data_IF_202057517162
#
_entry.id   IF_202057517162
#
_cell.length_a   1.000
_cell.length_b   1.000
_cell.length_c   1.000
_cell.angle_alpha   90.00
_cell.angle_beta   90.00
_cell.angle_gamma   90.00
#
_symmetry.space_group_name_H-M   'P 1'
#
loop_
_entity.id
_entity.type
_entity.pdbx_description
1 polymer ?
#
# COMPACT_ATOMS: atom_id res chain seq x y z
N UNK A 1 -21.05 41.43 -22.06
CA UNK A 1 -22.00 41.06 -20.74
C UNK A 1 -20.98 39.80 -20.56
N UNK A 2 -20.16 39.32 -19.60
CA UNK A 2 -19.27 37.95 -19.43
C UNK A 2 -20.39 37.44 -18.22
N UNK A 3 -21.07 36.12 -18.34
CA UNK A 3 -21.81 35.52 -17.29
C UNK A 3 -20.11 34.91 -16.31
N UNK A 4 -20.36 35.46 -14.85
CA UNK A 4 -19.21 35.00 -14.08
C UNK A 4 -20.26 33.52 -13.66
N UNK A 5 -19.57 32.31 -14.08
CA UNK A 5 -19.85 31.10 -13.39
C UNK A 5 -19.63 31.18 -11.73
N UNK A 6 -20.18 30.66 -10.87
CA UNK A 6 -19.62 30.97 -9.91
C UNK A 6 -19.02 29.33 -9.27
N UNK A 7 -17.59 29.64 -8.67
CA UNK A 7 -16.43 28.96 -8.22
C UNK A 7 -17.31 28.09 -6.89
N UNK A 8 -18.02 28.13 -6.58
CA UNK A 8 -18.84 27.86 -5.07
C UNK A 8 -19.57 26.06 -5.44
N UNK A 9 -19.49 25.08 -6.25
CA UNK A 9 -19.36 23.78 -6.21
C UNK A 9 -18.48 22.72 -5.66
N UNK A 10 -17.30 23.26 -6.06
CA UNK A 10 -16.50 22.31 -5.64
C UNK A 10 -15.69 22.13 -4.65
N UNK A 11 -16.21 23.15 -3.40
CA UNK A 11 -15.30 23.03 -2.54
C UNK A 11 -16.40 22.69 -1.23
N UNK A 12 -17.72 23.00 -1.59
CA UNK A 12 -18.43 22.12 -0.73
C UNK A 12 -18.94 20.48 -0.98
N UNK A 13 -18.66 20.09 -2.00
CA UNK A 13 -18.89 18.67 -2.56
C UNK A 13 -17.45 18.04 -1.87
N UNK A 14 -16.01 18.72 -2.00
CA UNK A 14 -14.71 18.29 -1.22
C UNK A 14 -14.57 18.16 0.31
N UNK A 15 -15.60 19.07 0.61
CA UNK A 15 -15.36 19.16 2.70
C UNK A 15 -17.12 18.21 3.28
N UNK A 16 -17.71 17.74 2.10
CA UNK A 16 -18.62 16.88 2.34
C UNK A 16 -18.07 15.40 2.20
N UNK A 17 -17.31 15.51 1.10
CA UNK A 17 -16.75 13.95 0.96
C UNK A 17 -15.83 13.48 2.02
N UNK A 18 -14.69 14.56 2.44
CA UNK A 18 -13.86 14.71 3.64
C UNK A 18 -14.32 14.06 4.99
N UNK A 19 -15.62 14.60 5.55
CA UNK A 19 -16.34 14.03 6.61
C UNK A 19 -17.18 13.25 6.28
N UNK A 20 -17.05 12.16 5.23
CA UNK A 20 -17.74 10.73 4.98
C UNK A 20 -16.63 10.01 5.23
N UNK A 21 -15.53 10.33 4.51
CA UNK A 21 -14.23 9.41 4.04
C UNK A 21 -13.55 9.37 5.92
N UNK A 22 -14.12 10.35 6.75
CA UNK A 22 -13.44 9.95 8.47
C UNK A 22 -14.56 9.07 9.02
N UNK A 23 -15.84 9.06 8.71
CA UNK A 23 -16.83 8.32 8.78
C UNK A 23 -16.75 6.61 8.53
N UNK A 24 -16.39 6.75 7.59
CA UNK A 24 -15.88 5.43 6.64
C UNK A 24 -14.42 4.57 7.45
N UNK A 25 -13.15 5.30 7.53
CA UNK A 25 -12.19 4.90 8.53
C UNK A 25 -12.54 4.29 9.62
N UNK A 26 -13.88 4.47 10.53
CA UNK A 26 -14.37 3.06 11.91
C UNK A 26 -14.99 2.58 10.93
N UNK A 27 -15.51 2.18 10.27
CA UNK A 27 -16.20 1.44 9.69
C UNK A 27 -15.23 -0.08 9.04
N UNK A 28 -14.04 0.71 8.00
CA UNK A 28 -13.11 -0.05 7.73
C UNK A 28 -12.29 -0.42 9.16
N UNK A 29 -11.55 0.13 9.72
CA UNK A 29 -11.41 -0.56 10.69
C UNK A 29 -11.84 -1.53 11.62
N UNK A 30 -12.90 -1.52 11.36
CA UNK A 30 -13.85 -2.76 12.39
C UNK A 30 -13.66 -4.27 11.45
N UNK A 31 -14.08 -3.97 9.78
CA UNK A 31 -14.26 -4.70 8.77
C UNK A 31 -12.74 -5.47 8.86
N UNK A 32 -11.20 -4.93 8.97
CA UNK A 32 -10.04 -4.88 8.94
C UNK A 32 -9.81 -5.79 10.09
N UNK A 33 -10.46 -5.30 11.18
CA UNK A 33 -10.17 -6.50 12.74
C UNK A 33 -10.93 -7.97 11.99
N UNK A 34 -12.02 -8.27 11.48
CA UNK A 34 -12.69 -9.07 11.44
C UNK A 34 -11.90 -9.87 10.16
N UNK A 35 -11.25 -9.69 9.24
CA UNK A 35 -10.80 -10.09 8.65
C UNK A 35 -9.64 -10.65 8.96
N UNK A 36 -8.81 -10.24 9.38
CA UNK A 36 -7.19 -10.39 10.83
C UNK A 36 -7.52 -11.78 11.38
N UNK A 37 -9.17 -11.49 12.10
CA UNK A 37 -9.49 -12.50 12.91
C UNK A 37 -9.95 -13.74 12.47
N UNK A 38 -10.55 -13.80 10.82
CA UNK A 38 -10.81 -14.87 9.85
C UNK A 38 -9.52 -15.07 9.62
N UNK A 39 -8.37 -14.55 8.93
CA UNK A 39 -7.27 -14.82 8.63
C UNK A 39 -6.38 -15.78 9.66
N UNK A 40 -6.15 -15.60 10.97
CA UNK A 40 -5.64 -15.86 11.77
C UNK A 40 -6.63 -17.04 12.55
N UNK A 41 -8.01 -17.85 12.23
CA UNK A 41 -8.21 -18.54 12.28
C UNK A 41 -7.94 -19.76 11.46
N UNK A 42 -8.17 -19.07 10.41
CA UNK A 42 -7.87 -20.16 8.95
C UNK A 42 -6.63 -21.02 8.90
N UNK A 43 -5.20 -20.05 9.64
CA UNK A 43 -4.10 -20.15 10.07
C UNK A 43 -3.85 -21.32 11.06
N UNK A 44 -4.87 -21.28 12.07
CA UNK A 44 -4.70 -22.34 12.83
C UNK A 44 -4.93 -23.94 12.88
N UNK A 45 -5.77 -23.92 11.48
CA UNK A 45 -6.12 -25.62 11.27
C UNK A 45 -5.16 -25.98 9.71
N UNK A 46 -5.40 -27.23 9.69
CA UNK A 46 -4.97 -27.41 7.94
C UNK A 46 -6.11 -26.42 7.25
N UNK A 47 -4.85 -26.19 6.47
CA UNK A 47 -6.11 -25.33 4.52
C UNK A 47 -4.87 -25.92 3.90
N UNK A 48 -6.09 -25.68 2.75
CA UNK A 48 -5.19 -25.95 1.68
C UNK A 48 -4.38 -24.67 0.88
N UNK A 49 -3.44 -24.84 0.20
CA UNK A 49 -2.81 -24.38 -0.57
C UNK A 49 -2.69 -24.79 -2.22
N UNK A 50 -2.40 -23.38 -2.87
CA UNK A 50 -2.17 -23.90 -4.51
C UNK A 50 -1.33 -22.85 -4.86
N UNK A 51 -0.73 -22.92 -6.33
CA UNK A 51 -0.11 -22.29 -7.20
C UNK A 51 -1.11 -21.58 -7.69
N UNK A 52 -1.37 -19.97 -8.50
CA UNK A 52 -1.76 -19.77 -9.76
C UNK A 52 -0.90 -18.52 -10.23
N UNK A 53 -1.15 -18.90 -11.78
CA UNK A 53 -0.64 -18.09 -12.66
C UNK A 53 0.68 -18.97 -13.00
N UNK A 54 1.66 -18.76 -14.71
CA UNK A 54 2.73 -19.16 -14.78
C UNK A 54 3.95 -18.89 -14.02
N UNK A 55 3.57 -17.93 -12.94
CA UNK A 55 4.80 -17.39 -11.70
C UNK A 55 4.91 -18.03 -10.40
N UNK A 56 3.96 -19.45 -10.41
CA UNK A 56 4.00 -20.12 -9.17
C UNK A 56 3.34 -19.14 -8.32
N UNK A 57 2.76 -18.32 -8.12
CA UNK A 57 2.19 -17.59 -6.60
C UNK A 57 1.39 -18.16 -5.83
N UNK A 58 2.04 -18.56 -4.73
CA UNK A 58 1.12 -19.41 -4.16
C UNK A 58 -0.13 -18.58 -3.57
N UNK A 59 -1.40 -19.01 -3.61
CA UNK A 59 -2.58 -18.67 -2.69
C UNK A 59 -2.82 -19.82 -1.39
N UNK A 60 -3.69 -19.60 -0.55
CA UNK A 60 -4.72 -20.33 0.23
C UNK A 60 -5.96 -20.12 0.46
N UNK A 61 -6.50 -20.63 1.26
CA UNK A 61 -7.89 -20.55 1.41
C UNK A 61 -8.20 -19.59 3.00
N UNK A 62 -7.06 -18.93 3.56
CA UNK A 62 -7.05 -17.63 3.84
C UNK A 62 -7.16 -16.57 3.14
N UNK A 63 -6.82 -16.45 1.82
CA UNK A 63 -6.74 -15.28 1.25
C UNK A 63 -8.38 -15.21 0.49
N UNK A 64 -8.69 -16.77 -0.34
CA UNK A 64 -10.00 -16.57 -0.75
C UNK A 64 -11.13 -16.11 0.10
N UNK A 65 -11.03 -16.83 1.65
CA UNK A 65 -11.77 -16.28 2.55
C UNK A 65 -11.75 -14.77 3.12
N UNK A 66 -10.90 -14.41 3.30
CA UNK A 66 -10.36 -12.92 3.45
C UNK A 66 -11.08 -12.37 2.42
N UNK A 67 -11.08 -12.64 0.98
CA UNK A 67 -10.86 -11.71 0.41
C UNK A 67 -12.79 -12.16 -0.07
N UNK A 68 -13.47 -12.95 0.29
CA UNK A 68 -14.77 -12.84 0.23
C UNK A 68 -15.87 -11.86 1.37
N UNK A 69 -14.87 -12.19 2.43
CA UNK A 69 -15.64 -11.18 3.57
C UNK A 69 -15.12 -9.83 2.98
N UNK A 70 -14.10 -9.38 2.75
CA UNK A 70 -13.88 -8.03 2.57
C UNK A 70 -14.71 -7.88 1.01
N UNK A 71 -14.74 -8.31 0.60
CA UNK A 71 -15.78 -8.18 -0.76
C UNK A 71 -17.15 -7.81 -0.39
N UNK A 72 -17.49 -8.54 0.43
CA UNK A 72 -19.22 -8.46 1.25
C UNK A 72 -19.12 -7.11 2.19
N UNK A 73 -18.42 -7.26 3.23
CA UNK A 73 -18.63 -5.98 4.00
C UNK A 73 -17.58 -4.75 3.34
N UNK A 74 -17.07 -4.37 2.22
CA UNK A 74 -16.61 -3.10 1.57
C UNK A 74 -17.52 -2.87 0.79
N UNK A 75 -18.45 -3.70 0.03
CA UNK A 75 -19.64 -3.19 -0.77
C UNK A 75 -20.42 -2.60 -0.23
N UNK A 76 -20.72 -3.19 1.10
CA UNK A 76 -21.91 -2.63 2.24
C UNK A 76 -21.57 -1.59 2.49
N UNK A 77 -20.33 -1.08 2.48
CA UNK A 77 -19.81 0.61 2.86
C UNK A 77 -19.86 1.09 1.77
N UNK A 78 -19.82 0.76 0.72
CA UNK A 78 -19.69 1.76 -0.34
C UNK A 78 -19.90 1.14 -1.69
N UNK A 79 -21.29 0.99 -2.10
CA UNK A 79 -22.15 0.24 -2.79
C UNK A 79 -21.96 0.39 -4.36
N UNK A 80 -21.36 1.60 -4.28
CA UNK A 80 -20.97 2.20 -5.98
C UNK A 80 -19.71 2.22 -6.21
N UNK A 81 -18.93 1.15 -5.46
CA UNK A 81 -17.38 1.54 -5.62
C UNK A 81 -17.37 -0.10 -6.37
N UNK A 82 -16.40 0.26 -7.63
CA UNK A 82 -15.97 -1.24 -8.19
C UNK A 82 -15.13 -1.95 -7.39
N UNK A 83 -14.54 -2.61 -7.79
CA UNK A 83 -13.77 -3.43 -6.95
C UNK A 83 -12.25 -4.75 -7.47
N UNK A 84 -11.58 -4.69 -6.83
CA UNK A 84 -9.82 -4.47 -7.59
C UNK A 84 -9.20 -5.60 -6.65
N UNK A 85 -9.08 -6.71 -6.51
CA UNK A 85 -8.62 -7.42 -6.02
C UNK A 85 -7.19 -8.55 -6.24
N UNK A 86 -6.17 -8.64 -5.89
CA UNK A 86 -5.09 -9.85 -6.23
C UNK A 86 -5.84 -10.99 -6.56
N UNK A 87 -6.97 -11.79 -5.82
CA UNK A 87 -7.96 -12.70 -5.76
C UNK A 87 -9.59 -12.80 -7.02
N UNK A 88 -9.30 -11.76 -7.71
CA UNK A 88 -10.32 -11.34 -8.83
C UNK A 88 -9.52 -12.05 -9.96
N UNK A 89 -10.25 -12.71 -10.66
CA UNK A 89 -10.01 -13.70 -12.30
C UNK A 89 -10.11 -12.39 -13.30
N UNK A 90 -11.17 -11.93 -13.29
CA UNK A 90 -11.31 -10.71 -14.35
C UNK A 90 -11.42 -9.42 -13.99
N UNK A 91 -10.47 -8.43 -14.31
CA UNK A 91 -10.31 -7.05 -14.33
C UNK A 91 -11.74 -6.42 -15.03
N UNK A 92 -12.17 -5.34 -14.46
CA UNK A 92 -13.47 -5.14 -14.78
C UNK A 92 -12.87 -4.63 -16.47
N UNK A 93 -13.40 -4.09 -17.63
CA UNK A 93 -12.96 -4.03 -19.11
C UNK A 93 -13.18 -2.30 -18.83
N UNK A 94 -13.79 -1.40 -17.70
CA UNK A 94 -13.37 -0.18 -17.70
C UNK A 94 -13.09 -0.17 -16.08
N UNK A 95 -12.25 0.38 -15.83
CA UNK A 95 -11.56 1.35 -14.56
C UNK A 95 -12.96 2.43 -14.05
N UNK A 96 -13.31 1.81 -12.71
CA UNK A 96 -14.51 2.62 -12.69
C UNK A 96 -13.49 4.24 -11.65
N UNK A 97 -14.40 5.22 -11.81
CA UNK A 97 -13.89 6.25 -10.90
C UNK A 97 -13.66 5.88 -9.32
N UNK A 98 -14.31 5.39 -8.94
CA UNK A 98 -14.31 4.96 -7.48
C UNK A 98 -13.95 3.53 -7.33
N UNK A 99 -13.33 2.77 -6.45
CA UNK A 99 -13.03 1.67 -6.37
C UNK A 99 -12.46 1.28 -5.18
N UNK A 100 -12.79 -0.04 -4.47
CA UNK A 100 -11.60 -0.76 -3.53
C UNK A 100 -10.76 -1.98 -4.53
N UNK A 101 -9.09 -0.91 -3.74
CA UNK A 101 -8.15 -2.31 -4.35
C UNK A 101 -7.43 -2.57 -2.84
N UNK A 102 -7.45 -4.14 -3.56
CA UNK A 102 -7.74 -5.09 -1.85
C UNK A 102 -6.32 -6.18 -2.36
N UNK A 103 -5.73 -6.54 -1.47
CA UNK A 103 -5.13 -7.70 -0.95
C UNK A 103 -5.31 -8.11 0.41
N UNK A 104 -6.12 -9.55 -0.01
CA UNK A 104 -6.48 -9.83 1.16
C UNK A 104 -5.38 -10.86 2.11
N UNK A 105 -4.47 -11.26 1.45
CA UNK A 105 -3.18 -11.47 2.36
C UNK A 105 -1.74 -11.00 1.12
N UNK A 106 -1.40 -9.65 2.01
CA UNK A 106 0.09 -9.60 1.26
C UNK A 106 0.73 -10.19 2.00
N UNK A 107 1.71 -10.94 1.35
CA UNK A 107 2.91 -11.71 1.86
C UNK A 107 2.41 -13.05 2.35
N UNK A 108 1.52 -14.14 1.26
CA UNK A 108 1.11 -15.45 1.55
C UNK A 108 2.24 -15.93 1.65
N UNK A 109 3.33 -16.11 1.73
CA UNK A 109 4.84 -17.31 1.57
C UNK A 109 4.79 -17.10 2.72
N UNK A 110 5.11 -15.91 4.11
CA UNK A 110 4.87 -15.54 5.43
C UNK A 110 3.89 -16.21 5.97
N UNK A 111 2.43 -15.73 5.57
CA UNK A 111 0.88 -16.37 6.00
C UNK A 111 1.18 -17.84 5.74
N UNK A 112 1.33 -18.62 4.99
CA UNK A 112 1.63 -20.21 4.89
C UNK A 112 3.27 -20.79 5.99
N UNK A 113 3.85 -20.07 6.04
CA UNK A 113 4.75 -20.71 6.50
C UNK A 113 5.02 -19.84 7.77
N UNK A 114 3.90 -19.42 8.66
CA UNK A 114 3.53 -19.35 10.10
C UNK A 114 4.60 -17.94 10.32
N UNK A 115 4.65 -17.12 9.80
CA UNK A 115 5.85 -16.14 10.16
C UNK A 115 4.57 -14.67 10.45
N UNK A 116 5.50 -13.93 11.03
CA UNK A 116 4.60 -12.31 11.39
C UNK A 116 4.23 -11.68 10.36
N UNK A 117 5.24 -11.20 9.40
CA UNK A 117 5.26 -10.20 8.15
C UNK A 117 4.19 -10.55 6.99
N UNK A 118 2.89 -10.64 7.29
CA UNK A 118 1.95 -10.39 6.66
C UNK A 118 0.85 -9.86 6.80
N UNK A 119 -0.22 -8.83 6.06
CA UNK A 119 -0.85 -8.09 6.17
C UNK A 119 -2.01 -8.21 5.54
N UNK A 120 -3.27 -7.54 5.57
CA UNK A 120 -4.53 -7.37 4.68
C UNK A 120 -4.30 -5.79 4.16
N UNK A 121 -4.44 -5.42 3.38
CA UNK A 121 -3.71 -4.13 2.15
C UNK A 121 -5.43 -4.14 1.90
N UNK A 122 -6.08 -2.97 2.17
CA UNK A 122 -7.38 -2.10 1.50
C UNK A 122 -6.99 -0.38 1.16
N UNK A 123 -7.37 0.09 0.33
CA UNK A 123 -7.82 1.14 -0.27
C UNK A 123 -8.70 1.36 -1.06
N UNK A 124 -9.70 2.39 -0.33
CA UNK A 124 -10.79 3.17 -1.62
C UNK A 124 -9.72 4.38 -2.24
N UNK A 125 -9.85 3.49 -3.71
CA UNK A 125 -9.19 4.59 -4.52
C UNK A 125 -10.41 5.21 -5.62
N UNK A 126 -10.32 6.65 -5.46
CA UNK A 126 -10.72 7.77 -6.70
C UNK A 126 -10.31 8.25 -7.49
N UNK A 127 -10.46 8.21 -9.07
CA UNK A 127 -9.72 8.89 -10.07
C UNK A 127 -8.30 8.56 -9.73
N UNK A 128 -7.92 7.52 -9.78
CA UNK A 128 -6.56 6.70 -9.49
C UNK A 128 -5.89 6.99 -8.41
N UNK A 129 -6.21 7.87 -7.49
CA UNK A 129 -5.65 8.52 -6.39
C UNK A 129 -6.21 7.65 -5.20
N UNK A 130 -5.09 6.78 -4.14
CA UNK A 130 -5.93 6.64 -2.74
C UNK A 130 -6.56 8.04 -1.73
N UNK A 131 -7.65 7.47 -1.30
CA UNK A 131 -8.28 8.55 -0.85
C UNK A 131 -8.52 8.08 1.11
N UNK A 132 -8.81 6.89 0.95
CA UNK A 132 -8.92 5.67 2.49
C UNK A 132 -8.13 4.78 2.31
N UNK A 133 -7.18 4.48 3.35
CA UNK A 133 -6.52 3.14 3.18
C UNK A 133 -6.20 3.18 4.91
N UNK A 134 -6.39 1.30 4.79
CA UNK A 134 -6.48 0.40 5.65
C UNK A 134 -4.88 -0.97 5.45
N UNK A 135 -4.05 -1.25 6.64
CA UNK A 135 -3.31 -2.08 6.18
C UNK A 135 -3.15 -2.81 8.08
N UNK A 136 -3.59 -3.50 8.19
CA UNK A 136 -3.36 -4.79 9.23
C UNK A 136 -2.71 -5.73 9.09
N UNK A 137 -1.52 -6.07 10.33
CA UNK A 137 -0.28 -6.84 10.71
C UNK A 137 -1.40 -7.21 11.92
N UNK A 138 -2.09 -8.79 11.43
CA UNK A 138 -2.62 -9.65 12.52
C UNK A 138 -2.17 -10.07 13.13
N UNK A 139 -0.70 -10.37 13.12
CA UNK A 139 -0.17 -10.98 14.02
C UNK A 139 0.73 -10.03 15.46
N UNK A 140 0.82 -8.97 14.56
CA UNK A 140 1.82 -8.01 15.63
C UNK A 140 0.27 -7.02 15.98
N UNK A 141 -0.70 -7.24 15.83
CA UNK A 141 -2.07 -6.32 15.84
C UNK A 141 -0.98 -4.56 15.28
N UNK A 142 -0.97 -4.38 14.37
CA UNK A 142 -0.59 -3.44 13.71
C UNK A 142 -1.57 -2.95 12.90
N UNK A 143 -2.25 -2.02 13.18
CA UNK A 143 -3.42 -1.06 12.29
C UNK A 143 -2.89 0.32 11.66
N UNK A 144 -2.59 0.07 10.61
CA UNK A 144 -2.27 1.45 10.46
C UNK A 144 -3.27 2.27 9.23
N UNK A 145 -3.52 3.30 9.27
CA UNK A 145 -5.05 4.19 8.68
C UNK A 145 -4.62 5.10 8.39
N UNK A 146 -5.16 5.42 6.89
CA UNK A 146 -4.60 6.97 6.44
C UNK A 146 -6.10 7.50 6.02
N UNK A 147 -6.26 8.90 5.85
CA UNK A 147 -7.23 9.42 5.37
C UNK A 147 -6.78 10.51 4.10
N UNK A 148 -7.12 10.84 3.07
CA UNK A 148 -6.29 12.18 2.64
C UNK A 148 -6.92 13.27 3.15
N UNK A 149 -6.00 13.98 3.16
CA UNK A 149 -5.57 15.36 3.55
C UNK A 149 -5.95 15.33 5.68
N UNK A 150 -6.11 13.83 6.31
CA UNK A 150 -5.91 13.78 7.74
C UNK A 150 -4.75 13.12 8.60
N UNK A 151 -3.79 12.86 7.55
CA UNK A 151 -2.48 12.30 8.52
C UNK A 151 -2.65 10.36 8.39
N UNK A 152 -1.74 9.90 8.62
CA UNK A 152 -1.84 8.71 8.67
C UNK A 152 -1.53 8.42 10.23
N UNK A 153 -2.27 7.42 10.44
CA UNK A 153 -1.77 6.60 12.18
C UNK A 153 -1.61 5.22 11.87
N UNK A 154 -0.94 4.61 13.32
CA UNK A 154 -0.95 3.24 13.70
C UNK A 154 -1.23 2.78 15.15
N UNK A 155 -2.17 2.21 15.50
CA UNK A 155 -2.89 2.01 16.59
C UNK A 155 -3.72 3.46 16.63
N UNK A 156 -4.24 4.51 16.07
CA UNK A 156 -4.84 5.29 16.84
C UNK A 156 -3.53 6.59 16.76
N UNK A 157 -2.28 6.12 17.10
CA UNK A 157 -1.54 6.72 17.05
C UNK A 157 -0.89 7.37 16.09
N UNK A 158 -0.78 9.06 15.40
CA UNK A 158 0.29 9.95 14.75
C UNK A 158 1.37 9.53 13.85
N UNK A 159 1.66 9.11 12.70
CA UNK A 159 2.76 8.72 12.50
C UNK A 159 3.52 9.60 11.44
N UNK A 160 4.63 9.41 11.74
CA UNK A 160 5.49 10.59 10.57
C UNK A 160 6.58 9.52 9.62
N UNK A 161 7.10 9.91 8.69
CA UNK A 161 8.58 9.82 7.99
C UNK A 161 9.22 10.24 8.34
N UNK A 162 10.56 9.29 8.50
CA UNK A 162 11.75 10.28 8.79
C UNK A 162 12.19 11.18 7.72
N UNK A 163 12.28 12.60 8.37
CA UNK A 163 12.74 13.75 7.70
C UNK A 163 14.13 13.59 7.21
N UNK A 164 14.96 13.55 7.86
CA UNK A 164 16.57 13.27 6.86
C UNK A 164 16.58 12.92 5.68
N UNK A 165 17.20 13.61 5.81
CA UNK A 165 18.07 13.49 3.81
C UNK A 165 19.55 12.91 3.96
N UNK A 166 20.14 12.54 4.41
CA UNK A 166 21.39 11.57 4.64
C UNK A 166 21.19 9.94 4.08
N UNK A 167 21.99 9.32 3.59
CA UNK A 167 22.03 7.72 3.62
C UNK A 167 22.53 7.47 4.60
N UNK A 168 23.54 8.11 5.36
CA UNK A 168 24.33 7.88 6.47
C UNK A 168 23.58 7.26 7.35
N UNK A 169 24.22 5.76 7.74
CA UNK A 169 23.03 5.18 8.93
C UNK A 169 21.50 5.01 8.28
N UNK A 170 20.98 5.32 7.23
CA UNK A 170 20.16 5.09 6.66
C UNK A 170 19.26 3.82 6.74
N UNK A 171 17.90 3.53 7.27
CA UNK A 171 18.02 1.61 7.54
C UNK A 171 17.03 1.23 6.35
N UNK A 172 16.99 0.49 4.85
CA UNK A 172 16.65 0.76 3.78
C UNK A 172 16.62 -0.30 3.71
N UNK A 173 15.60 -0.93 3.30
CA UNK A 173 14.41 -2.22 2.86
C UNK A 173 13.96 -2.34 1.07
N UNK A 174 14.44 -3.75 0.70
CA UNK A 174 13.70 -4.06 -0.57
C UNK A 174 14.64 -5.50 -1.22
N UNK A 175 14.45 -4.99 -2.62
CA UNK A 175 15.24 -6.40 -3.17
C UNK A 175 16.65 -6.49 -2.99
N UNK A 176 17.02 -7.24 -2.93
CA UNK A 176 18.74 -7.99 -2.23
C UNK A 176 19.65 -7.16 -3.30
N UNK A 177 19.40 -7.25 -4.39
CA UNK A 177 19.95 -6.42 -5.72
C UNK A 177 19.82 -4.87 -5.96
N UNK A 178 19.04 -4.20 -5.43
CA UNK A 178 18.78 -3.43 -4.93
C UNK A 178 19.94 -2.39 -3.92
N UNK A 179 20.29 -3.30 -2.78
CA UNK A 179 20.48 -3.08 -1.89
C UNK A 179 21.93 -3.27 -1.59
N UNK A 180 22.43 -4.39 -2.66
CA UNK A 180 24.09 -4.60 -2.88
C UNK A 180 24.31 -3.53 -3.48
N UNK A 181 23.35 -2.85 -4.07
CA UNK A 181 24.06 -1.86 -5.73
C UNK A 181 24.22 -0.56 -4.73
N UNK A 182 23.38 -0.37 -4.11
CA UNK A 182 23.11 1.13 -3.25
C UNK A 182 24.32 0.77 -2.61
N UNK A 183 24.68 -0.30 -1.64
CA UNK A 183 25.70 -0.53 -0.98
C UNK A 183 27.18 0.11 -1.02
N UNK A 184 27.52 -0.17 -2.77
CA UNK A 184 28.43 0.41 -3.95
C UNK A 184 28.65 2.31 -3.86
N UNK A 185 27.36 2.64 -3.48
CA UNK A 185 26.95 4.39 -3.74
C UNK A 185 27.04 4.69 -2.35
N UNK A 186 26.74 4.15 -1.43
CA UNK A 186 26.09 4.62 -0.18
C UNK A 186 26.64 3.55 0.96
N UNK A 187 28.04 3.36 1.15
CA UNK A 187 28.19 1.99 2.06
C UNK A 187 27.83 2.56 3.61
N UNK A 188 27.51 3.38 4.19
CA UNK A 188 27.48 3.26 5.31
C UNK A 188 26.14 3.39 5.84
N UNK A 189 24.95 3.30 4.94
CA UNK A 189 23.47 2.59 4.40
C UNK A 189 23.46 1.32 5.68
N UNK A 190 22.20 1.33 6.16
CA UNK A 190 21.65 -0.36 6.69
C UNK A 190 20.80 -0.75 5.98
N UNK A 191 21.20 -1.96 5.32
CA UNK A 191 20.49 -2.60 4.75
C UNK A 191 19.35 -3.87 6.33
N UNK A 192 18.34 -3.53 5.97
CA UNK A 192 17.28 -4.29 6.96
C UNK A 192 16.92 -5.43 6.04
N UNK A 193 16.60 -6.40 6.93
CA UNK A 193 15.89 -7.65 6.86
C UNK A 193 14.95 -7.86 6.24
N UNK A 194 14.71 -8.67 5.44
CA UNK A 194 13.49 -8.55 4.39
C UNK A 194 12.20 -9.06 4.97
N UNK A 195 11.24 -8.16 4.30
CA UNK A 195 9.76 -7.92 5.08
C UNK A 195 9.46 -8.79 4.23
N UNK A 196 8.36 -9.91 4.13
CA UNK A 196 7.82 -10.61 3.56
C UNK A 196 6.83 -9.86 2.63
N UNK A 197 5.80 -9.12 3.17
CA UNK A 197 4.56 -8.15 2.79
C UNK A 197 4.90 -6.71 2.37
N UNK A 198 5.03 -6.61 1.17
CA UNK A 198 5.67 -5.10 0.44
C UNK A 198 4.95 -4.02 1.04
N UNK A 199 3.40 -4.21 1.29
CA UNK A 199 2.61 -3.17 2.00
C UNK A 199 2.96 -3.05 3.72
N UNK A 200 3.42 -3.80 4.14
CA UNK A 200 4.04 -3.39 5.10
C UNK A 200 5.54 -2.73 5.50
N UNK A 201 6.47 -3.23 4.52
CA UNK A 201 7.91 -2.51 4.24
C UNK A 201 7.61 -1.52 3.76
N UNK A 202 6.27 -0.67 3.43
CA UNK A 202 6.10 0.21 2.79
C UNK A 202 5.41 1.56 4.30
N UNK A 203 4.60 0.70 4.92
CA UNK A 203 4.06 1.28 6.04
C UNK A 203 5.07 1.46 7.26
N UNK A 204 5.84 0.96 6.78
CA UNK A 204 7.44 1.44 8.01
C UNK A 204 7.98 2.10 7.31
N UNK A 205 8.09 2.91 6.29
CA UNK A 205 8.49 4.19 5.97
C UNK A 205 7.56 5.07 6.62
N UNK A 206 6.26 5.06 6.07
CA UNK A 206 5.16 5.74 6.82
C UNK A 206 5.54 6.02 8.79
N UNK A 207 5.78 4.83 9.25
CA UNK A 207 5.93 4.72 10.69
C UNK A 207 7.33 5.21 10.97
N UNK A 208 8.59 5.12 10.11
CA UNK A 208 9.77 5.91 10.23
C UNK A 208 10.92 4.98 11.15
N UNK A 209 10.23 3.49 10.96
CA UNK A 209 10.74 2.71 11.18
C UNK A 209 12.11 2.09 10.23
N UNK A 210 11.41 2.27 9.09
CA UNK A 210 12.55 2.17 7.59
C UNK A 210 12.58 3.68 7.63
N UNK A 211 13.67 4.04 6.48
CA UNK A 211 14.38 5.35 6.18
C UNK A 211 14.02 5.57 4.60
N UNK A 212 13.83 4.47 3.69
CA UNK A 212 13.52 4.39 2.51
C UNK A 212 13.40 2.66 2.03
N UNK A 213 12.25 2.46 1.56
CA UNK A 213 11.84 0.59 0.96
C UNK A 213 11.47 1.18 -0.55
N UNK A 214 12.09 -0.24 -1.44
CA UNK A 214 12.07 -0.04 -2.91
C UNK A 214 10.94 -1.75 -3.19
N UNK A 215 10.48 -1.33 -4.47
CA UNK A 215 9.57 -2.22 -4.75
C UNK A 215 10.17 -3.05 -6.76
N UNK A 216 10.55 -3.99 -6.50
CA UNK A 216 10.89 -4.43 -7.69
C UNK A 216 9.56 -4.23 -8.54
N UNK A 217 10.35 -4.24 -10.52
CA UNK A 217 8.69 -4.11 -11.54
C UNK A 217 7.88 -5.45 -11.12
N UNK A 218 6.75 -5.06 -11.63
CA UNK A 218 5.79 -6.25 -11.32
C UNK A 218 4.69 -6.40 -10.29
N UNK A 219 5.52 -5.77 -9.37
CA UNK A 219 4.29 -4.75 -8.11
C UNK A 219 2.96 -4.30 -8.56
N UNK A 220 1.74 -4.81 -7.89
CA UNK A 220 0.76 -4.94 -8.30
C UNK A 220 -0.41 -3.44 -7.83
N UNK A 221 -1.20 -2.87 -7.85
CA UNK A 221 -2.07 -1.72 -7.49
C UNK A 221 -2.20 -2.21 -5.97
N UNK A 222 -2.58 -3.57 -5.80
CA UNK A 222 -2.97 -3.92 -4.53
C UNK A 222 -1.88 -4.02 -3.16
N UNK A 223 -0.96 -4.31 -3.44
CA UNK A 223 0.23 -4.37 -2.61
C UNK A 223 0.73 -2.81 -2.24
N UNK A 224 0.00 -2.09 -2.97
CA UNK A 224 0.77 -0.77 -2.84
C UNK A 224 -0.19 0.21 -2.75
N UNK A 225 -1.45 0.15 -3.38
CA UNK A 225 -2.64 1.64 -2.49
C UNK A 225 -2.84 1.87 -1.41
N UNK A 226 -3.10 1.33 -0.74
CA UNK A 226 -2.85 1.57 0.80
C UNK A 226 -1.68 2.23 1.49
N UNK A 227 -0.25 1.30 1.12
CA UNK A 227 1.18 1.82 1.55
C UNK A 227 1.20 3.38 0.97
N UNK A 228 0.86 3.85 -0.02
CA UNK A 228 0.89 5.14 -1.01
C UNK A 228 0.08 6.07 -0.20
N UNK A 229 -0.85 5.98 -0.25
CA UNK A 229 -1.79 6.87 1.33
C UNK A 229 -1.15 6.81 1.92
N UNK A 230 -0.37 5.67 2.98
CA UNK A 230 0.38 6.20 4.57
C UNK A 230 1.29 6.63 4.50
N UNK A 231 2.11 6.43 3.36
CA UNK A 231 3.59 7.17 2.89
C UNK A 231 3.58 8.84 2.89
N UNK A 232 2.30 9.02 2.05
CA UNK A 232 1.84 10.09 1.99
C UNK A 232 1.46 11.06 2.81
N UNK A 233 0.36 10.89 3.60
CA UNK A 233 -0.53 11.49 4.69
C UNK A 233 0.85 11.23 5.88
N UNK A 234 2.08 10.51 5.59
CA UNK A 234 2.76 10.48 7.07
C UNK A 234 4.18 11.47 6.23
N UNK A 235 3.76 12.03 5.52
CA UNK A 235 4.70 13.28 4.98
C UNK A 235 5.83 12.50 4.36
N UNK A 236 5.73 11.74 3.54
CA UNK A 236 7.10 10.81 2.78
C UNK A 236 6.40 10.98 1.15
N UNK A 237 7.20 10.96 0.23
CA UNK A 237 7.02 10.53 -0.92
C UNK A 237 6.82 8.80 -1.87
N UNK A 238 6.19 8.67 -2.35
CA UNK A 238 6.46 7.35 -3.29
C UNK A 238 6.01 7.30 -4.86
N UNK A 239 6.95 7.23 -5.54
CA UNK A 239 7.04 7.46 -7.13
C UNK A 239 7.70 6.32 -7.50
N UNK A 240 7.44 6.35 -9.01
CA UNK A 240 8.73 5.49 -9.74
C UNK A 240 10.18 5.93 -9.67
N UNK A 241 10.87 5.61 -10.46
CA UNK A 241 12.41 5.67 -10.05
C UNK A 241 12.52 6.85 -11.33
N UNK A 242 11.76 7.33 -11.90
CA UNK A 242 11.52 8.88 -12.95
C UNK A 242 11.03 10.00 -12.23
N UNK A 243 10.18 9.64 -10.80
CA UNK A 243 10.02 10.46 -9.28
C UNK A 243 8.21 10.76 -10.03
N UNK A 244 7.94 9.83 -10.98
CA UNK A 244 6.27 9.71 -11.17
C UNK A 244 5.64 9.57 -10.20
N UNK A 245 4.58 9.98 -9.38
CA UNK A 245 3.54 9.77 -8.57
C UNK A 245 2.44 8.14 -9.56
N UNK A 246 2.13 7.37 -8.63
CA UNK A 246 1.56 5.99 -9.36
C UNK A 246 0.38 6.44 -9.21
N UNK A 247 -0.75 5.50 -10.35
CA UNK A 247 -2.03 5.65 -10.44
C UNK A 247 -2.21 4.36 -10.80
N UNK A 248 -3.52 4.07 -9.37
CA UNK A 248 -4.00 2.87 -9.81
C UNK A 248 -5.28 2.80 -10.43
N UNK A 249 -6.03 1.88 -10.30
CA UNK A 249 -7.08 0.91 -10.58
C UNK A 249 -6.76 1.65 -12.28
N UNK A 250 -5.99 1.24 -12.81
CA UNK A 250 -5.96 1.15 -14.42
C UNK A 250 -6.08 -0.11 -14.99
N UNK A 251 -6.01 0.28 -16.65
CA UNK A 251 -6.15 -1.25 -17.10
C UNK A 251 -5.15 -1.97 -17.54
N UNK A 252 -4.24 -1.70 -16.74
CA UNK A 252 -2.94 -2.29 -16.61
C UNK A 252 -2.32 -1.99 -14.79
N UNK A 253 -2.78 -3.36 -13.89
CA UNK A 253 -1.85 -3.14 -12.44
C UNK A 253 -0.71 -3.32 -11.85
N UNK A 254 -0.01 -3.47 -13.08
CA UNK A 254 1.49 -3.51 -12.33
C UNK A 254 2.03 -2.13 -12.37
N UNK A 255 3.04 -1.88 -11.97
CA UNK A 255 4.21 -0.89 -11.75
C UNK A 255 5.82 -1.21 -11.64
N UNK A 256 6.07 -0.23 -12.32
CA UNK A 256 7.94 -0.10 -12.37
C UNK A 256 8.54 -0.22 -10.82
N UNK A 257 9.92 -0.34 -11.17
CA UNK A 257 10.78 -0.23 -10.27
C UNK A 257 10.36 0.75 -9.07
N UNK A 258 10.08 0.81 -7.86
CA UNK A 258 8.69 1.73 -6.86
C UNK A 258 10.00 2.21 -5.87
N UNK A 259 9.85 3.13 -5.27
CA UNK A 259 10.81 3.75 -4.19
C UNK A 259 9.88 4.70 -3.23
N UNK A 260 9.78 4.28 -1.76
CA UNK A 260 9.57 4.93 -0.97
C UNK A 260 10.36 5.49 0.39
N UNK A 261 9.97 6.88 0.74
CA UNK A 261 10.92 7.54 1.94
C UNK A 261 10.90 8.36 2.12
N UNK A 262 11.00 9.17 3.20
CA UNK A 262 10.87 10.94 3.76
C UNK A 262 11.30 11.83 2.79
N UNK A 263 10.44 12.81 1.94
CA UNK A 263 10.78 14.06 0.99
C UNK A 263 11.96 13.99 1.34
N UNK A 264 12.46 14.32 1.98
CA UNK A 264 14.13 15.03 1.46
C UNK A 264 14.78 14.12 1.34
N UNK A 265 14.96 12.62 1.64
CA UNK A 265 15.60 11.57 1.67
C UNK A 265 15.39 10.61 0.18
N UNK A 266 13.88 11.15 0.00
CA UNK A 266 13.07 10.50 -1.57
C UNK A 266 14.10 11.51 -2.64
N UNK A 267 14.34 12.75 -2.07
CA UNK A 267 15.20 13.41 -3.51
C UNK A 267 16.22 12.76 -3.66
N UNK A 268 17.15 12.94 -2.44
CA UNK A 268 18.51 12.40 -2.72
C UNK A 268 18.43 11.16 -3.28
N UNK A 269 17.84 10.44 -3.11
CA UNK A 269 17.71 8.80 -3.65
C UNK A 269 17.43 8.62 -4.72
N UNK A 270 16.52 9.49 -5.52
CA UNK A 270 15.98 9.83 -7.04
C UNK A 270 17.43 10.60 -7.64
N UNK A 271 18.26 11.11 -7.22
CA UNK A 271 19.03 12.22 -7.60
C UNK A 271 20.39 11.43 -8.04
N UNK A 272 20.68 10.55 -6.98
CA UNK A 272 21.37 9.26 -7.10
C UNK A 272 21.32 8.39 -7.90
N UNK A 273 19.53 7.99 -8.36
CA UNK A 273 19.56 7.10 -9.01
C UNK A 273 19.25 7.39 -10.39
N UNK A 274 19.16 8.99 -10.55
CA UNK A 274 18.75 9.64 -11.98
C UNK A 274 19.45 8.81 -13.22
N UNK A 275 21.06 9.00 -12.89
CA UNK A 275 21.73 8.29 -14.42
C UNK A 275 21.90 6.58 -14.32
N UNK A 276 21.51 6.25 -13.14
CA UNK A 276 21.55 5.01 -12.89
C UNK A 276 20.18 4.18 -13.20
N UNK A 277 19.08 4.35 -13.91
CA UNK A 277 18.26 3.80 -13.55
C UNK A 277 18.12 2.26 -14.44
N UNK A 278 18.35 2.25 -15.56
CA UNK A 278 18.68 1.09 -16.24
C UNK A 278 19.30 -0.18 -15.50
N UNK A 279 19.87 0.19 -14.41
CA UNK A 279 21.24 -0.69 -13.68
C UNK A 279 19.93 -1.51 -12.40
N UNK A 280 18.89 -0.89 -12.30
CA UNK A 280 17.61 -0.79 -11.42
C UNK A 280 16.57 -1.85 -11.86
N UNK A 281 16.36 -1.52 -13.23
CA UNK A 281 15.33 -2.07 -14.01
C UNK A 281 15.07 -3.82 -14.04
#
# INVERSE_FOLDING_TARGET
MKRMIPKSGNQFSEKIMRNELAGLRTSLEAVMREAGDLARATARGPFKRWTKGDDDSPVSEGDIAVNDLLRTRLTDLVPDAGWLSEETETLPDRALPLAWVVDPIDGTRAYISGRADWTISVALVENGRPVLAALFAPVTDEMFLAVQGKGAALNGATIAANRGATLERARLAGPKRYLDKLAGLAPSMLAQPKVFSLALRLARVAHGELDAAFASPGSHDWDLAAADLLVHEAGGLFTDFADQPLRYNAPHTAHDALIAAGSARHDTLIDLLRDRRGEFA
#
